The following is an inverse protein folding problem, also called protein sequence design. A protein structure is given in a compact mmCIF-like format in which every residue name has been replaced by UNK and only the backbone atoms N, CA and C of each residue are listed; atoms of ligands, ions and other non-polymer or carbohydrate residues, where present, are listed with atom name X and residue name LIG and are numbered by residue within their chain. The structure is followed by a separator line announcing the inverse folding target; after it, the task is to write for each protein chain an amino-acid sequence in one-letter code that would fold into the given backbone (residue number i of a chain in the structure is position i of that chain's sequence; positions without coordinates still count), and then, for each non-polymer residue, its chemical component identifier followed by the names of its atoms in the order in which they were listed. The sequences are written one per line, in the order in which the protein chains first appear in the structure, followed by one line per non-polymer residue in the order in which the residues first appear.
data_IF_370309431451
#
_entry.id   IF_370309431451
#
_cell.length_a   1.000
_cell.length_b   1.000
_cell.length_c   1.000
_cell.angle_alpha   90.00
_cell.angle_beta   90.00
_cell.angle_gamma   90.00
#
_symmetry.space_group_name_H-M   'P 1'
#
loop_
_entity.id
_entity.type
_entity.pdbx_description
1 polymer ?
#
# COMPACT_ATOMS: atom_id res chain seq x y z
N UNK A 1 -24.50 10.53 -37.26
CA UNK A 1 -24.14 11.20 -36.37
C UNK A 1 -24.20 11.44 -34.98
N UNK A 2 -24.18 10.96 -34.14
CA UNK A 2 -22.83 10.21 -33.56
C UNK A 2 -23.24 10.34 -31.77
N UNK A 3 -22.96 9.21 -31.33
CA UNK A 3 -23.76 9.01 -29.97
C UNK A 3 -22.52 9.74 -29.07
N UNK A 4 -23.08 10.72 -28.28
CA UNK A 4 -22.03 11.74 -27.41
C UNK A 4 -21.52 10.72 -26.05
N UNK A 5 -20.54 10.00 -26.20
CA UNK A 5 -20.01 9.01 -25.31
C UNK A 5 -19.93 9.75 -23.88
N UNK A 6 -20.89 9.29 -23.22
CA UNK A 6 -20.45 10.26 -21.71
C UNK A 6 -19.06 9.78 -20.98
N UNK A 7 -18.08 10.58 -21.13
CA UNK A 7 -16.63 10.60 -20.66
C UNK A 7 -17.18 10.09 -19.29
N UNK A 8 -16.76 8.98 -18.59
CA UNK A 8 -16.85 8.23 -17.44
C UNK A 8 -16.13 9.49 -16.66
N UNK A 9 -16.32 10.63 -15.72
CA UNK A 9 -15.31 11.48 -14.33
C UNK A 9 -14.48 9.56 -13.96
N UNK A 10 -13.92 9.61 -14.09
CA UNK A 10 -12.70 8.90 -13.31
C UNK A 10 -12.50 9.45 -12.33
N UNK A 11 -13.34 9.02 -11.28
CA UNK A 11 -13.22 9.27 -9.84
C UNK A 11 -12.06 9.66 -9.31
N UNK A 12 -10.95 9.80 -8.97
CA UNK A 12 -9.66 9.68 -9.06
C UNK A 12 -10.02 9.06 -7.43
N UNK A 13 -9.62 8.21 -6.98
CA UNK A 13 -10.57 7.40 -5.93
C UNK A 13 -9.52 7.90 -4.85
N UNK A 14 -9.93 8.66 -4.07
CA UNK A 14 -9.52 9.14 -2.83
C UNK A 14 -7.74 8.48 -2.86
N UNK A 15 -7.21 8.79 -3.31
CA UNK A 15 -4.96 8.78 -2.99
C UNK A 15 -5.15 10.07 -2.00
N UNK A 16 -6.02 10.42 -1.65
CA UNK A 16 -6.04 12.05 -0.57
C UNK A 16 -5.71 11.76 0.86
N UNK A 17 -5.97 10.96 1.33
CA UNK A 17 -5.91 10.81 3.04
C UNK A 17 -4.54 10.36 3.96
N UNK A 18 -3.50 10.98 2.99
CA UNK A 18 -2.75 10.92 3.55
C UNK A 18 -1.62 9.89 3.29
N UNK A 19 -1.70 8.78 2.30
CA UNK A 19 -0.67 7.94 2.04
C UNK A 19 0.35 8.67 1.07
N UNK A 20 1.34 8.60 2.03
CA UNK A 20 2.99 9.22 1.28
C UNK A 20 3.51 8.01 0.51
N UNK A 21 3.42 7.00 0.92
CA UNK A 21 4.22 5.85 0.06
C UNK A 21 3.22 5.28 -1.47
N UNK A 22 4.15 5.05 -2.64
CA UNK A 22 3.87 4.62 -3.14
C UNK A 22 2.91 5.54 -4.34
N UNK A 23 3.27 6.56 -4.95
CA UNK A 23 2.66 7.83 -4.99
C UNK A 23 1.22 7.84 -4.36
N UNK A 24 0.91 7.53 -3.53
CA UNK A 24 -0.12 7.75 -2.69
C UNK A 24 -0.74 6.51 -3.37
N UNK A 25 -0.70 5.42 -3.96
CA UNK A 25 -1.74 4.69 -4.62
C UNK A 25 -2.01 3.39 -3.47
N UNK A 26 -3.33 3.57 -2.96
CA UNK A 26 -3.22 2.47 -1.85
C UNK A 26 -3.33 1.07 -2.56
N UNK A 27 -3.49 0.87 -3.73
CA UNK A 27 -3.94 -0.64 -4.56
C UNK A 27 -2.63 -1.15 -4.60
N UNK A 28 -1.09 -0.13 -4.86
CA UNK A 28 0.34 -0.38 -5.12
C UNK A 28 0.45 -0.53 -3.94
N UNK A 29 0.53 0.31 -2.60
CA UNK A 29 0.97 -0.01 -1.25
C UNK A 29 0.57 -1.20 -0.77
N UNK A 30 -0.72 -1.44 -1.12
CA UNK A 30 -1.78 -2.73 -0.15
C UNK A 30 -1.14 -4.27 -0.82
N UNK A 31 -0.58 -4.09 -2.14
CA UNK A 31 0.46 -5.22 -2.69
C UNK A 31 1.60 -5.17 -2.62
N UNK A 32 2.28 -3.92 -2.14
CA UNK A 32 3.64 -4.03 -2.54
C UNK A 32 5.17 -3.35 -1.30
N UNK A 33 3.86 -3.01 -0.34
CA UNK A 33 4.32 -2.26 0.75
C UNK A 33 4.98 -1.16 0.59
N UNK A 34 6.39 -0.74 1.41
CA UNK A 34 7.07 -0.14 1.42
C UNK A 34 8.01 -0.57 0.09
N UNK A 35 8.85 0.31 -0.71
CA UNK A 35 9.35 0.00 -1.65
C UNK A 35 10.73 -0.61 -0.97
N UNK A 36 11.47 0.29 -0.12
CA UNK A 36 12.80 -0.20 0.42
C UNK A 36 12.94 -1.65 0.97
N UNK A 37 14.39 -1.85 0.68
CA UNK A 37 14.85 -2.93 1.35
C UNK A 37 16.08 -3.20 1.55
N UNK A 38 16.41 -3.66 2.88
CA UNK A 38 15.74 -4.71 3.63
C UNK A 38 14.17 -3.72 4.15
N UNK A 39 12.82 -4.49 4.58
CA UNK A 39 11.87 -4.44 5.36
C UNK A 39 12.03 -4.78 6.52
N UNK A 40 11.11 -4.55 7.18
CA UNK A 40 10.52 -5.09 8.85
C UNK A 40 9.37 -6.18 8.51
N UNK A 41 8.82 -5.67 7.27
CA UNK A 41 7.03 -6.47 7.32
C UNK A 41 7.33 -6.47 5.47
N UNK A 42 6.08 -7.40 5.26
CA UNK A 42 5.76 -7.26 3.98
C UNK A 42 4.19 -7.84 3.47
N UNK A 43 3.84 -7.06 2.70
CA UNK A 43 1.98 -7.52 2.50
C UNK A 43 2.07 -8.90 2.07
N UNK A 44 0.84 -9.80 2.14
CA UNK A 44 0.10 -10.38 1.79
C UNK A 44 -0.84 -10.61 0.84
N UNK A 45 -1.19 -11.74 0.31
CA UNK A 45 -2.39 -11.53 -0.93
C UNK A 45 -3.72 -11.40 -0.83
N UNK A 46 -4.03 -11.64 0.70
CA UNK A 46 -5.37 -11.59 1.31
C UNK A 46 -5.35 -10.12 2.46
N UNK A 47 -4.36 -9.21 1.88
CA UNK A 47 -4.51 -7.74 2.29
C UNK A 47 -5.81 -7.68 3.54
N UNK A 48 -7.04 -7.52 2.76
CA UNK A 48 -8.12 -7.44 3.51
C UNK A 48 -8.88 -7.99 4.89
N UNK A 49 -7.62 -9.17 4.73
CA UNK A 49 -8.53 -9.81 5.69
C UNK A 49 -7.27 -10.72 7.05
N UNK A 50 -5.57 -10.36 6.30
CA UNK A 50 -4.74 -11.24 7.32
C UNK A 50 -3.88 -9.74 7.17
N UNK A 51 -2.87 -9.88 8.70
CA UNK A 51 -2.25 -8.58 8.88
C UNK A 51 -0.62 -9.37 7.91
N UNK A 52 -0.14 -8.13 7.92
CA UNK A 52 1.72 -8.25 7.06
C UNK A 52 2.41 -9.23 7.70
N UNK A 53 3.08 -10.08 6.81
CA UNK A 53 3.95 -11.03 7.39
C UNK A 53 5.46 -9.98 7.64
N UNK A 54 5.77 -10.55 8.96
CA UNK A 54 7.46 -9.91 9.69
C UNK A 54 8.36 -10.56 8.81
N UNK A 55 9.34 -9.56 8.48
CA UNK A 55 10.53 -10.40 7.87
C UNK A 55 11.22 -11.01 8.93
N UNK A 56 11.61 -11.97 8.70
CA UNK A 56 12.63 -13.07 9.64
C UNK A 56 14.16 -11.76 10.04
N UNK A 57 13.89 -12.04 11.60
CA UNK A 57 15.36 -11.05 12.26
C UNK A 57 14.99 -9.68 12.56
N UNK A 58 13.61 -9.39 11.86
CA UNK A 58 12.98 -8.24 12.87
C UNK A 58 12.31 -8.59 14.37
N UNK A 59 11.69 -7.85 14.64
CA UNK A 59 11.22 -7.56 15.90
C UNK A 59 9.29 -7.75 15.41
N UNK A 60 8.34 -9.23 16.70
CA UNK A 60 7.46 -9.43 15.87
C UNK A 60 6.39 -8.31 16.00
N UNK A 61 6.54 -7.24 16.32
CA UNK A 61 5.34 -5.86 16.56
C UNK A 61 6.08 -5.06 16.11
N UNK A 62 5.34 -3.73 15.69
CA UNK A 62 5.91 -2.50 14.89
C UNK A 62 6.50 -1.99 16.37
N UNK A 63 8.23 -2.03 16.86
CA UNK A 63 8.27 -1.32 17.85
C UNK A 63 10.21 -1.02 17.02
N UNK A 64 10.51 0.03 17.68
CA UNK A 64 11.72 0.68 16.89
C UNK A 64 12.92 -0.38 17.76
N UNK A 65 12.92 -1.48 19.19
CA UNK A 65 13.67 -2.34 20.07
C UNK A 65 12.59 -3.25 20.08
N UNK A 66 13.59 -4.04 20.21
CA UNK A 66 13.32 -5.83 20.96
C UNK A 66 14.55 -6.45 21.53
N UNK A 67 14.59 -7.86 22.43
CA UNK A 67 16.19 -8.18 22.47
C UNK A 67 16.12 -9.35 21.12
N UNK A 68 17.50 -8.74 20.67
CA UNK A 68 17.98 -10.11 19.96
C UNK A 68 17.63 -10.38 18.53
N UNK A 69 16.93 -9.19 18.00
CA UNK A 69 16.14 -8.90 16.87
C UNK A 69 16.11 -7.43 16.29
N UNK A 70 16.22 -7.15 15.01
CA UNK A 70 16.00 -6.08 14.40
C UNK A 70 15.11 -5.19 14.81
N UNK A 71 15.41 -3.81 15.56
CA UNK A 71 14.11 -2.61 15.45
C UNK A 71 13.26 -2.37 14.12
N UNK A 72 12.43 -1.90 14.41
CA UNK A 72 11.91 -1.01 12.80
C UNK A 72 12.23 0.14 13.03
N UNK A 73 11.98 0.69 11.95
CA UNK A 73 12.32 2.00 11.79
C UNK A 73 10.81 2.71 11.58
N UNK A 74 10.53 4.03 12.13
CA UNK A 74 9.21 4.95 12.70
C UNK A 74 8.58 5.18 11.08
N UNK A 75 9.30 4.72 9.97
CA UNK A 75 8.58 5.02 8.66
C UNK A 75 7.82 3.42 8.51
N UNK A 76 8.87 2.28 9.13
CA UNK A 76 8.32 1.00 8.79
C UNK A 76 6.38 1.30 9.50
N UNK A 77 7.12 1.07 10.86
CA UNK A 77 5.90 1.30 11.68
C UNK A 77 4.96 1.91 10.97
N UNK A 78 4.70 3.83 10.57
CA UNK A 78 3.82 4.19 10.39
C UNK A 78 2.90 3.58 9.31
N UNK A 79 3.96 2.86 8.25
CA UNK A 79 3.52 2.73 6.81
C UNK A 79 2.55 1.30 7.38
N UNK A 80 3.08 0.61 8.25
CA UNK A 80 2.37 -0.96 8.82
C UNK A 80 0.89 0.02 9.55
N UNK A 81 0.87 0.48 10.12
CA UNK A 81 -0.36 1.36 11.15
C UNK A 81 -1.35 1.57 9.35
N UNK A 82 -0.88 2.44 8.83
CA UNK A 82 -1.39 2.72 7.50
C UNK A 82 -1.88 1.60 6.54
N UNK A 83 -1.02 0.15 6.74
CA UNK A 83 -1.36 -0.84 5.74
C UNK A 83 -3.00 -1.20 6.46
N UNK A 84 -3.02 -1.11 8.07
CA UNK A 84 -3.74 -2.40 8.62
C UNK A 84 -5.49 -1.43 8.82
N UNK A 85 -5.10 -0.16 8.54
CA UNK A 85 -6.35 0.89 8.36
C UNK A 85 -6.87 0.95 6.91
N UNK A 86 -5.80 0.93 5.46
CA UNK A 86 -6.67 1.69 4.32
C UNK A 86 -6.79 0.37 3.54
N UNK A 87 -5.85 -1.43 3.66
CA UNK A 87 -5.39 -1.84 2.85
C UNK A 87 -7.06 -3.13 2.88
N UNK A 88 -7.98 -3.17 4.00
CA UNK A 88 -9.32 -3.59 4.36
C UNK A 88 -10.43 -2.89 3.68
N UNK A 89 -10.10 -1.91 3.41
CA UNK A 89 -11.00 -1.00 2.27
C UNK A 89 -10.69 -1.10 1.07
N UNK A 90 -9.36 -0.94 0.76
CA UNK A 90 -8.93 -1.24 -1.06
C UNK A 90 -10.30 -2.28 -1.73
N UNK A 91 -10.01 -3.40 -1.11
CA UNK A 91 -10.29 -4.04 -1.76
C UNK A 91 -11.94 -3.80 -2.50
N UNK A 92 -12.38 -3.05 -1.12
CA UNK A 92 -14.13 -2.36 -1.77
C UNK A 92 -14.12 -1.34 -2.72
N UNK A 93 -12.81 -0.81 -2.90
CA UNK A 93 -12.63 0.77 -3.94
C UNK A 93 -12.85 -0.41 -5.39
N UNK A 94 -12.49 -1.50 -5.53
CA UNK A 94 -12.70 -2.07 -7.08
C UNK A 94 -11.83 -2.58 -7.40
N UNK A 95 -11.14 -3.07 -8.69
CA UNK A 95 -9.68 -3.70 -9.09
C UNK A 95 -9.31 -2.57 -9.73
N UNK A 96 -8.16 -2.09 -9.74
CA UNK A 96 -7.27 -1.02 -10.54
C UNK A 96 -7.69 -1.62 -12.25
N UNK A 97 -8.41 -0.67 -13.41
CA UNK A 97 -8.67 -1.08 -14.04
C UNK A 97 -7.55 -0.20 -14.92
N UNK A 98 -6.27 0.44 -15.20
CA UNK A 98 -5.03 0.48 -15.29
C UNK A 98 -4.32 0.16 -15.92
N UNK A 99 -3.80 0.17 -17.02
CA UNK A 99 -2.67 -0.56 -18.10
C UNK A 99 -1.23 -0.70 -16.99
N UNK A 100 -1.05 -1.75 -16.44
CA UNK A 100 -0.20 -2.13 -15.73
C UNK A 100 -0.07 -2.31 -13.87
N UNK A 101 0.41 -3.27 -13.66
CA UNK A 101 0.70 -3.73 -11.72
C UNK A 101 0.17 -2.43 -10.50
N UNK A 102 0.38 -0.97 -11.40
CA UNK A 102 0.06 0.27 -10.22
C UNK A 102 1.48 0.14 -9.93
N UNK A 103 2.50 -0.23 -10.60
CA UNK A 103 4.19 -0.37 -10.24
C UNK A 103 4.87 1.17 -11.37
N UNK A 104 4.08 1.29 -11.95
CA UNK A 104 4.22 2.35 -13.39
C UNK A 104 3.26 3.35 -13.49
N UNK A 105 2.32 3.72 -12.84
CA UNK A 105 1.69 4.87 -12.78
C UNK A 105 2.44 6.11 -12.08
N UNK A 106 2.20 7.47 -12.11
CA UNK A 106 3.89 7.48 -13.37
C UNK A 106 4.38 8.58 -12.15
N UNK A 107 5.53 8.52 -12.99
CA UNK A 107 6.79 9.67 -12.57
C UNK A 107 6.60 10.50 -13.44
N UNK A 108 6.32 11.83 -12.79
CA UNK A 108 5.71 13.53 -13.80
C UNK A 108 6.70 14.27 -13.06
N UNK A 109 7.89 14.85 -13.75
CA UNK A 109 8.43 15.77 -13.27
C UNK A 109 8.10 17.36 -13.48
#
# INVERSE_FOLDING_TARGET
MGLLAAGGVAHAQTGEQGLIWRAGDPFVFCRYGLDQTPKAWFPVPDYATSIPAITPGYCPAPTTFCYYQTGWSLEEIAAYLTYLRICPQAERSGRWEGTGDGTQAPIAH
#
